data_IF_955315625894
#
_entry.id   IF_955315625894
#
_cell.length_a   1.000
_cell.length_b   1.000
_cell.length_c   1.000
_cell.angle_alpha   90.00
_cell.angle_beta   90.00
_cell.angle_gamma   90.00
#
_symmetry.space_group_name_H-M   'P 1'
#
loop_
_entity.id
_entity.type
_entity.pdbx_description
1 polymer ?
#
# COMPACT_ATOMS: atom_id res chain seq x y z
N UNK A 1 2.44 -4.12 28.80
CA UNK A 1 3.02 -4.98 28.06
C UNK A 1 3.88 -4.16 27.00
N UNK A 2 5.40 -5.14 27.19
CA UNK A 2 6.68 -4.49 25.81
C UNK A 2 6.19 -4.38 24.76
N UNK A 3 6.07 -4.34 23.99
CA UNK A 3 5.66 -3.97 22.49
C UNK A 3 6.72 -5.03 21.81
N UNK A 4 8.13 -4.40 22.23
CA UNK A 4 9.08 -4.51 21.55
C UNK A 4 10.22 -5.41 22.14
N UNK A 5 10.84 -6.29 21.60
CA UNK A 5 12.16 -7.10 22.14
C UNK A 5 13.70 -7.05 21.43
N UNK A 6 14.23 -6.47 22.12
CA UNK A 6 15.45 -6.32 21.59
C UNK A 6 16.25 -7.80 21.89
N UNK A 7 17.16 -8.23 20.51
CA UNK A 7 17.50 -9.03 20.34
C UNK A 7 18.90 -9.11 19.78
N UNK A 8 20.27 -9.40 20.80
CA UNK A 8 21.82 -9.42 20.50
C UNK A 8 22.02 -10.51 19.44
N UNK A 9 23.11 -10.14 18.68
CA UNK A 9 23.86 -10.66 17.83
C UNK A 9 23.85 -12.51 17.98
N UNK A 10 23.89 -12.44 18.78
CA UNK A 10 24.09 -13.88 19.54
C UNK A 10 22.82 -14.52 19.20
N UNK A 11 22.27 -13.87 20.01
CA UNK A 11 20.56 -14.75 19.69
C UNK A 11 19.71 -14.81 18.64
N UNK A 12 19.94 -13.55 17.94
CA UNK A 12 19.96 -12.97 16.51
C UNK A 12 20.41 -14.47 15.34
N UNK A 13 21.45 -14.59 15.53
CA UNK A 13 22.32 -15.65 14.93
C UNK A 13 21.60 -17.43 14.89
N UNK A 14 21.76 -17.67 16.43
CA UNK A 14 20.94 -18.67 16.91
C UNK A 14 19.69 -19.06 15.88
N UNK A 15 18.52 -17.76 16.41
CA UNK A 15 17.16 -17.79 16.02
C UNK A 15 16.84 -18.27 14.39
N UNK A 16 18.05 -17.15 13.50
CA UNK A 16 17.38 -16.54 12.34
C UNK A 16 18.79 -16.33 11.44
N UNK A 17 19.82 -17.10 11.78
CA UNK A 17 21.18 -17.56 10.90
C UNK A 17 21.48 -16.44 10.88
N UNK A 18 21.36 -14.88 11.69
CA UNK A 18 22.11 -13.27 11.01
C UNK A 18 22.28 -13.00 11.68
N UNK A 19 23.54 -12.24 11.48
CA UNK A 19 24.96 -11.75 12.43
C UNK A 19 24.65 -10.31 12.77
N UNK A 20 23.66 -9.89 13.29
CA UNK A 20 23.18 -8.48 13.45
C UNK A 20 22.00 -8.36 14.64
N UNK A 21 22.26 -7.88 15.24
CA UNK A 21 21.16 -6.76 16.25
C UNK A 21 19.86 -6.90 15.42
N UNK A 22 18.84 -7.36 16.47
CA UNK A 22 17.42 -7.17 15.92
C UNK A 22 16.64 -6.83 16.75
N UNK A 23 15.29 -6.58 16.80
CA UNK A 23 14.15 -5.45 17.43
C UNK A 23 13.28 -6.58 16.47
N UNK A 24 12.28 -7.33 17.76
CA UNK A 24 11.38 -8.11 17.43
C UNK A 24 9.82 -7.32 17.79
N UNK A 25 8.94 -6.99 17.03
CA UNK A 25 7.81 -6.04 17.23
C UNK A 25 6.88 -7.55 17.09
N UNK A 26 6.45 -7.38 18.93
CA UNK A 26 5.51 -8.80 19.29
C UNK A 26 4.11 -8.77 18.24
N UNK A 27 3.66 -7.65 18.37
CA UNK A 27 2.10 -7.93 17.31
C UNK A 27 2.54 -7.19 16.18
N UNK A 28 3.98 -7.31 15.66
CA UNK A 28 4.02 -6.89 14.16
C UNK A 28 3.68 -8.69 13.31
N UNK A 29 3.49 -8.46 12.23
CA UNK A 29 3.21 -9.13 11.01
C UNK A 29 3.30 -8.87 9.85
N UNK A 30 2.42 -9.64 9.16
CA UNK A 30 2.24 -9.69 7.48
C UNK A 30 0.71 -10.06 7.50
N UNK A 31 0.07 -9.85 5.77
CA UNK A 31 -1.32 -10.06 5.53
C UNK A 31 -0.93 -10.03 4.05
N UNK A 32 -2.36 -10.42 3.90
CA UNK A 32 -2.54 -11.17 2.38
C UNK A 32 -3.71 -10.07 2.08
N UNK A 33 -3.31 -8.85 1.16
CA UNK A 33 -3.63 -7.87 0.32
C UNK A 33 -5.08 -8.00 -0.21
N UNK A 34 -4.95 -9.41 -1.23
CA UNK A 34 -6.08 -9.71 -1.71
C UNK A 34 -7.35 -10.32 -1.15
N UNK A 35 -7.09 -11.02 -0.04
CA UNK A 35 -7.86 -11.68 1.25
C UNK A 35 -8.51 -10.64 1.98
N UNK A 36 -7.57 -9.74 3.26
CA UNK A 36 -8.39 -8.63 3.31
C UNK A 36 -9.35 -7.79 2.48
N UNK A 37 -8.59 -7.27 1.48
CA UNK A 37 -9.58 -6.41 0.86
C UNK A 37 -10.87 -7.35 0.37
N UNK A 38 -10.72 -8.69 0.04
CA UNK A 38 -11.83 -9.48 -0.20
C UNK A 38 -13.15 -9.41 1.19
N UNK A 39 -12.49 -9.65 2.11
CA UNK A 39 -12.80 -9.88 3.64
C UNK A 39 -13.85 -8.72 4.25
N UNK A 40 -12.92 -7.57 3.37
CA UNK A 40 -13.48 -6.08 3.98
C UNK A 40 -14.65 -5.60 3.36
N UNK A 41 -14.92 -6.01 1.88
CA UNK A 41 -15.81 -5.99 0.95
C UNK A 41 -16.91 -6.80 0.92
N UNK A 42 -16.89 -7.65 1.88
CA UNK A 42 -17.96 -8.94 1.71
C UNK A 42 -19.05 -8.37 2.83
N UNK A 43 -19.76 -7.22 2.83
CA UNK A 43 -21.18 -6.90 2.98
C UNK A 43 -22.30 -6.79 2.32
N UNK A 44 -23.44 -7.32 2.91
CA UNK A 44 -24.52 -6.87 1.90
C UNK A 44 -24.82 -5.58 1.28
N UNK A 45 -24.34 -4.64 1.93
CA UNK A 45 -24.49 -3.09 1.54
C UNK A 45 -23.60 -2.37 0.52
N UNK A 46 -22.68 -3.43 0.00
CA UNK A 46 -21.27 -2.99 -0.79
C UNK A 46 -21.42 -3.86 -1.77
N UNK A 47 -21.23 -3.04 -2.64
CA UNK A 47 -21.88 -3.29 -4.47
C UNK A 47 -20.09 -3.17 -5.05
N UNK A 48 -19.86 -4.16 -5.26
CA UNK A 48 -18.91 -3.76 -6.28
C UNK A 48 -19.25 -4.06 -7.80
N UNK A 49 -18.44 -2.88 -8.39
CA UNK A 49 -18.41 -3.10 -9.77
C UNK A 49 -17.05 -3.03 -10.24
N UNK A 50 -16.55 -4.13 -10.98
CA UNK A 50 -15.25 -4.41 -11.89
C UNK A 50 -15.17 -3.73 -13.23
N UNK A 51 -14.06 -3.37 -13.47
CA UNK A 51 -13.73 -3.10 -15.31
C UNK A 51 -14.53 -1.49 -15.38
N UNK A 52 -14.79 -0.56 -14.50
CA UNK A 52 -15.11 0.48 -14.83
C UNK A 52 -14.08 1.74 -14.18
N UNK A 53 -13.64 2.02 -15.54
CA UNK A 53 -12.18 3.14 -15.29
C UNK A 53 -12.91 4.11 -15.32
N UNK A 54 -13.25 4.96 -14.39
CA UNK A 54 -12.98 6.21 -13.36
C UNK A 54 -12.68 7.92 -14.34
N UNK A 55 -13.06 8.49 -15.12
CA UNK A 55 -13.19 9.30 -15.64
C UNK A 55 -13.08 10.76 -15.24
N UNK A 56 -14.66 11.09 -14.35
CA UNK A 56 -14.89 11.71 -13.68
C UNK A 56 -16.35 11.92 -13.22
N UNK A 57 -16.90 13.13 -12.83
CA UNK A 57 -18.04 13.20 -12.13
C UNK A 57 -18.61 14.49 -12.86
N UNK A 58 -20.19 14.91 -12.45
CA UNK A 58 -20.85 16.03 -12.77
C UNK A 58 -21.64 16.42 -11.70
N UNK A 59 -22.16 17.34 -11.46
CA UNK A 59 -23.50 17.55 -10.27
C UNK A 59 -24.45 17.74 -10.85
N UNK A 60 -25.55 17.01 -10.38
CA UNK A 60 -26.50 17.39 -10.79
C UNK A 60 -27.97 17.17 -10.17
N UNK A 61 -28.22 18.81 -9.79
CA UNK A 61 -28.91 19.01 -8.32
C UNK A 61 -28.17 18.37 -7.13
N UNK A 62 -28.77 18.02 -6.16
CA UNK A 62 -28.19 17.66 -5.10
C UNK A 62 -27.55 16.24 -5.10
N UNK A 63 -27.31 15.95 -6.44
CA UNK A 63 -26.71 13.95 -6.66
C UNK A 63 -25.44 14.34 -7.67
N UNK A 64 -24.77 13.19 -7.61
CA UNK A 64 -23.25 13.56 -8.35
C UNK A 64 -23.57 11.77 -9.28
N UNK A 65 -23.33 12.36 -10.64
CA UNK A 65 -23.06 11.74 -11.89
C UNK A 65 -21.84 11.02 -12.00
N UNK A 66 -21.52 9.80 -12.05
CA UNK A 66 -20.16 9.24 -12.04
C UNK A 66 -19.93 8.93 -13.96
N UNK A 67 -18.69 9.41 -14.35
CA UNK A 67 -18.72 8.83 -15.86
C UNK A 67 -17.34 7.91 -15.52
N UNK A 68 -17.25 6.98 -16.64
CA UNK A 68 -16.25 5.89 -16.76
C UNK A 68 -15.75 6.09 -18.28
N UNK A 69 -14.45 5.81 -18.66
CA UNK A 69 -13.66 5.82 -19.85
C UNK A 69 -14.47 4.91 -21.19
N UNK A 70 -14.97 4.49 -20.78
CA UNK A 70 -16.25 3.65 -21.80
C UNK A 70 -17.37 4.29 -22.47
N UNK A 71 -17.40 5.66 -21.62
CA UNK A 71 -18.85 6.33 -21.62
C UNK A 71 -20.04 6.53 -21.33
N UNK A 72 -19.55 4.82 -20.00
CA UNK A 72 -20.99 4.50 -19.09
C UNK A 72 -20.99 5.31 -17.98
N UNK A 73 -22.33 5.89 -17.80
CA UNK A 73 -22.83 6.96 -16.86
C UNK A 73 -23.40 5.76 -15.51
N UNK A 74 -23.43 6.25 -14.81
CA UNK A 74 -24.24 6.14 -13.04
C UNK A 74 -24.40 6.96 -12.64
N UNK A 75 -25.82 7.16 -12.16
CA UNK A 75 -26.45 8.43 -11.86
C UNK A 75 -27.06 8.61 -10.15
N UNK A 76 -27.24 9.39 -9.52
CA UNK A 76 -28.17 9.07 -8.06
C UNK A 76 -26.97 9.26 -7.29
N UNK A 77 -25.63 9.48 -6.84
CA UNK A 77 -24.99 9.39 -5.89
C UNK A 77 -24.80 10.62 -4.60
N UNK A 78 -24.87 10.54 -3.60
CA UNK A 78 -24.76 11.64 -2.56
C UNK A 78 -23.48 12.12 -2.17
N UNK A 79 -22.28 11.29 -2.05
CA UNK A 79 -21.37 11.51 -1.31
C UNK A 79 -20.53 10.67 -2.97
N UNK A 80 -19.37 11.03 -3.17
CA UNK A 80 -17.74 10.36 -3.48
C UNK A 80 -17.15 10.41 -3.22
N UNK A 81 -16.15 8.72 -3.06
CA UNK A 81 -14.63 9.45 -2.37
C UNK A 81 -13.92 8.97 -3.29
N UNK A 82 -12.77 9.38 -3.79
CA UNK A 82 -12.10 9.07 -5.35
C UNK A 82 -10.78 8.36 -4.16
N UNK A 83 -10.38 7.39 -4.59
CA UNK A 83 -9.54 6.29 -3.78
C UNK A 83 -8.78 6.03 -4.80
N UNK A 84 -8.41 5.91 -5.68
CA UNK A 84 -7.73 5.26 -7.52
C UNK A 84 -6.06 5.47 -7.89
N UNK A 85 -5.74 5.48 -6.49
CA UNK A 85 -4.75 5.33 -6.39
C UNK A 85 -3.70 6.45 -7.08
N UNK A 86 -2.91 6.04 -8.14
CA UNK A 86 -2.06 7.24 -9.55
C UNK A 86 -2.76 7.82 -9.80
N UNK A 87 -4.40 7.34 -10.46
CA UNK A 87 -5.12 8.16 -10.83
C UNK A 87 -5.87 9.56 -10.08
N UNK A 88 -5.49 9.64 -8.92
CA UNK A 88 -5.29 11.01 -7.86
C UNK A 88 -4.62 12.11 -8.52
N UNK A 89 -3.31 11.82 -9.38
CA UNK A 89 -2.88 13.34 -9.85
C UNK A 89 -3.48 13.92 -10.98
N UNK A 90 -4.72 13.44 -11.44
CA UNK A 90 -5.72 13.97 -12.67
C UNK A 90 -6.54 15.40 -11.73
N UNK A 91 -6.21 15.22 -9.98
CA UNK A 91 -7.71 16.24 -9.44
C UNK A 91 -6.47 16.88 -8.60
N UNK A 92 -5.38 15.96 -7.82
CA UNK A 92 -4.81 16.67 -6.82
C UNK A 92 -3.47 16.83 -6.93
N UNK A 93 -2.49 18.16 -6.56
CA UNK A 93 -1.29 18.44 -7.10
C UNK A 93 -0.68 17.94 -5.57
N UNK A 94 1.38 17.99 -5.94
CA UNK A 94 2.30 17.38 -4.75
C UNK A 94 2.17 16.20 -4.84
N UNK A 95 1.58 15.59 -5.55
CA UNK A 95 1.66 13.71 -5.40
C UNK A 95 3.12 13.41 -6.32
N UNK A 96 3.43 12.40 -5.73
CA UNK A 96 5.07 11.79 -6.82
C UNK A 96 4.55 9.95 -6.27
N UNK A 97 4.41 9.39 -7.92
CA UNK A 97 4.12 8.13 -8.37
C UNK A 97 5.09 7.25 -8.05
N UNK A 98 5.99 6.53 -7.56
CA UNK A 98 6.60 5.29 -7.55
C UNK A 98 6.28 3.98 -8.04
N UNK A 99 7.67 3.17 -8.81
CA UNK A 99 7.16 1.99 -9.41
C UNK A 99 7.50 0.81 -8.01
N UNK A 100 7.39 -0.04 -7.56
CA UNK A 100 7.95 -0.55 -6.66
C UNK A 100 7.46 -2.54 -7.58
N UNK A 101 8.72 -3.04 -7.21
CA UNK A 101 8.33 -4.54 -7.33
C UNK A 101 8.77 -5.72 -6.83
N UNK A 102 8.03 -6.68 -6.59
CA UNK A 102 8.50 -7.95 -5.89
C UNK A 102 9.02 -8.79 -6.25
N UNK A 103 9.44 -9.74 -5.78
CA UNK A 103 9.68 -11.21 -6.19
C UNK A 103 9.72 -12.85 -4.99
N UNK A 104 8.74 -13.43 -5.93
CA UNK A 104 8.56 -14.53 -5.21
C UNK A 104 9.40 -15.58 -6.06
N UNK A 105 10.26 -16.56 -4.37
CA UNK A 105 11.14 -17.76 -5.05
C UNK A 105 10.10 -18.54 -4.92
N UNK A 106 10.19 -19.68 -5.50
CA UNK A 106 10.07 -21.17 -5.39
C UNK A 106 10.72 -21.74 -5.03
N UNK A 107 10.10 -22.69 -4.23
CA UNK A 107 11.15 -23.79 -3.82
C UNK A 107 11.74 -23.69 -2.41
N UNK A 108 12.50 -24.64 -1.93
CA UNK A 108 13.12 -24.70 -0.96
C UNK A 108 14.54 -23.43 -0.88
N UNK A 109 14.66 -22.52 -0.32
CA UNK A 109 15.68 -21.40 -0.17
C UNK A 109 16.16 -21.82 1.20
N UNK A 110 17.50 -21.41 1.32
CA UNK A 110 18.48 -21.22 2.59
C UNK A 110 18.09 -20.51 3.71
N UNK A 111 16.83 -20.25 4.05
CA UNK A 111 16.29 -19.38 4.89
C UNK A 111 14.75 -20.29 5.69
N UNK A 112 15.02 -20.26 6.73
CA UNK A 112 13.80 -20.91 7.25
C UNK A 112 13.03 -19.90 8.06
N UNK A 113 11.98 -19.15 7.86
CA UNK A 113 11.20 -17.75 8.77
C UNK A 113 10.51 -18.51 9.61
N UNK A 114 9.93 -17.93 10.81
CA UNK A 114 8.71 -18.04 11.35
C UNK A 114 7.95 -16.93 11.57
N UNK A 115 8.82 -15.77 11.11
CA UNK A 115 8.40 -14.48 11.29
C UNK A 115 9.25 -13.55 10.02
N UNK A 116 8.17 -12.54 9.54
CA UNK A 116 8.69 -11.74 8.49
C UNK A 116 9.80 -10.96 9.34
N UNK A 117 11.06 -10.83 8.02
CA UNK A 117 12.09 -10.27 8.59
C UNK A 117 11.60 -8.54 7.34
N UNK A 118 12.59 -7.54 7.91
CA UNK A 118 12.12 -6.40 7.21
C UNK A 118 13.48 -5.71 7.65
N UNK A 119 14.34 -5.07 7.33
CA UNK A 119 15.61 -4.08 6.97
C UNK A 119 15.72 -2.91 5.68
N UNK A 120 16.73 -3.24 4.69
CA UNK A 120 16.88 -2.28 3.57
C UNK A 120 15.71 -3.31 2.90
N UNK A 121 14.77 -3.91 3.00
CA UNK A 121 13.92 -5.04 2.18
C UNK A 121 13.20 -5.80 3.37
N UNK A 122 12.60 -6.80 2.65
CA UNK A 122 11.95 -7.74 3.79
C UNK A 122 11.85 -8.70 3.25
N UNK A 123 11.70 -10.14 3.84
CA UNK A 123 11.61 -11.45 3.23
C UNK A 123 10.42 -11.86 4.29
N UNK A 124 9.86 -12.35 3.36
CA UNK A 124 8.27 -13.02 3.96
C UNK A 124 8.60 -14.58 4.72
N UNK A 125 8.27 -15.25 5.24
CA UNK A 125 7.95 -16.46 5.53
C UNK A 125 7.29 -17.28 4.65
N UNK A 126 8.24 -18.72 4.13
CA UNK A 126 7.50 -19.48 2.94
C UNK A 126 6.19 -19.91 3.17
N UNK A 127 5.53 -19.57 1.72
CA UNK A 127 3.76 -19.47 2.02
C UNK A 127 3.66 -20.16 0.72
N UNK A 128 3.04 -21.03 0.88
CA UNK A 128 2.37 -21.81 -0.86
C UNK A 128 3.69 -22.59 -1.32
N UNK A 129 4.76 -22.81 -0.95
CA UNK A 129 6.43 -22.93 -1.37
C UNK A 129 6.87 -21.75 -1.95
N UNK A 130 6.49 -20.80 -1.38
CA UNK A 130 6.83 -19.78 -2.29
C UNK A 130 7.66 -18.70 -1.12
N UNK A 131 8.69 -18.01 -1.16
CA UNK A 131 9.45 -17.22 -0.58
C UNK A 131 9.72 -15.59 -1.31
N UNK A 132 8.47 -14.65 -0.14
CA UNK A 132 8.27 -13.15 -1.17
C UNK A 132 9.69 -12.53 -0.58
N UNK A 133 10.29 -11.89 -1.16
CA UNK A 133 10.93 -11.03 -1.04
C UNK A 133 10.93 -9.46 -1.31
N UNK A 134 10.82 -8.03 -1.11
CA UNK A 134 10.10 -7.01 -1.44
C UNK A 134 11.25 -5.97 -0.87
N UNK A 135 10.89 -4.76 -1.32
CA UNK A 135 10.40 -3.95 -2.19
C UNK A 135 11.18 -3.62 -3.23
N UNK A 136 11.66 -3.39 -4.66
CA UNK A 136 11.73 -2.13 -5.38
C UNK A 136 11.65 -0.73 -4.72
N UNK A 137 12.13 0.43 -5.24
CA UNK A 137 11.47 1.97 -4.89
C UNK A 137 12.00 2.33 -5.98
N UNK A 138 10.99 2.78 -7.42
CA UNK A 138 11.71 3.45 -8.88
C UNK A 138 10.97 4.62 -8.50
N UNK A 139 11.90 5.72 -8.41
CA UNK A 139 10.89 6.79 -8.71
C UNK A 139 11.11 7.61 -10.17
N UNK A 140 12.38 6.71 -10.99
CA UNK A 140 12.20 6.96 -12.63
C UNK A 140 11.83 5.88 -13.13
N UNK A 141 10.66 5.66 -13.84
CA UNK A 141 11.00 4.46 -14.89
C UNK A 141 9.85 4.87 -15.84
N UNK A 142 9.64 3.92 -16.95
CA UNK A 142 9.32 4.15 -17.80
C UNK A 142 7.76 3.72 -18.48
N UNK A 143 7.96 2.50 -17.63
CA UNK A 143 6.52 1.76 -17.88
C UNK A 143 6.40 1.11 -16.42
N UNK A 144 5.27 0.13 -16.26
CA UNK A 144 4.49 -0.21 -14.67
C UNK A 144 4.65 -1.97 -15.21
N UNK A 145 5.64 -2.32 -16.04
CA UNK A 145 6.23 -3.74 -16.63
C UNK A 145 7.13 -4.34 -15.75
N UNK A 146 6.67 -5.27 -15.55
CA UNK A 146 8.00 -6.36 -14.82
C UNK A 146 9.32 -6.20 -15.69
N UNK A 147 10.45 -5.87 -14.84
CA UNK A 147 11.82 -5.95 -15.32
C UNK A 147 12.37 -7.29 -14.50
N UNK A 148 12.98 -8.04 -15.22
CA UNK A 148 13.44 -9.51 -14.91
C UNK A 148 15.15 -8.95 -14.52
N UNK A 149 15.33 -7.60 -14.30
CA UNK A 149 17.06 -7.25 -14.24
C UNK A 149 16.78 -6.47 -12.67
N UNK A 150 15.51 -5.89 -12.60
CA UNK A 150 15.75 -5.46 -11.31
C UNK A 150 14.87 -6.11 -10.48
N UNK A 151 14.06 -7.22 -10.80
CA UNK A 151 14.03 -8.40 -10.01
C UNK A 151 15.43 -9.20 -9.51
N UNK A 152 16.47 -9.47 -10.31
CA UNK A 152 17.70 -9.96 -9.92
C UNK A 152 18.52 -8.82 -8.94
N UNK A 153 18.52 -8.04 -9.47
CA UNK A 153 19.03 -6.70 -8.63
C UNK A 153 18.30 -6.87 -7.12
N UNK A 154 17.13 -6.66 -6.86
CA UNK A 154 16.25 -7.28 -5.65
C UNK A 154 16.82 -8.56 -4.71
N UNK A 155 17.17 -9.50 -5.85
CA UNK A 155 17.78 -10.61 -4.84
C UNK A 155 18.92 -10.34 -4.23
N UNK A 156 20.12 -9.98 -5.39
CA UNK A 156 21.03 -9.65 -4.86
C UNK A 156 21.44 -8.51 -3.74
N UNK A 157 20.77 -7.58 -3.62
CA UNK A 157 20.24 -6.25 -2.58
C UNK A 157 19.99 -7.34 -1.29
N UNK A 158 19.06 -8.00 -1.05
CA UNK A 158 18.54 -9.24 -0.45
C UNK A 158 19.84 -9.78 0.13
N UNK A 159 20.54 -10.78 -0.86
CA UNK A 159 21.48 -11.78 -0.19
C UNK A 159 22.61 -10.98 0.19
N UNK A 160 22.82 -9.59 -0.08
CA UNK A 160 24.22 -8.82 0.42
C UNK A 160 23.72 -8.29 1.89
N UNK A 161 22.37 -7.64 2.10
CA UNK A 161 22.08 -7.09 3.38
C UNK A 161 21.57 -7.78 4.20
N UNK A 162 21.48 -9.40 3.98
CA UNK A 162 21.14 -10.51 4.81
C UNK A 162 22.02 -11.68 5.30
N UNK A 163 23.30 -11.41 4.19
CA UNK A 163 24.37 -12.30 4.27
C UNK A 163 23.68 -13.93 4.13
N UNK A 164 22.80 -14.50 3.39
CA UNK A 164 22.23 -14.70 2.48
C UNK A 164 22.20 -15.22 0.92
N UNK A 165 22.35 -16.65 0.79
CA UNK A 165 22.27 -16.86 -0.67
C UNK A 165 20.71 -17.26 -1.10
N UNK A 166 19.85 -16.57 -1.50
CA UNK A 166 18.56 -17.00 -2.43
C UNK A 166 18.82 -17.08 -3.17
N UNK A 167 18.42 -18.06 -3.88
CA UNK A 167 18.64 -18.76 -5.33
C UNK A 167 17.16 -18.09 -5.83
N UNK A 168 17.70 -17.09 -7.33
CA UNK A 168 16.51 -16.84 -7.97
C UNK A 168 16.90 -17.83 -8.96
N UNK A 169 15.61 -18.48 -9.97
CA UNK A 169 15.35 -19.49 -11.20
C UNK A 169 14.73 -18.86 -11.71
N UNK A 170 14.60 -19.43 -12.81
CA UNK A 170 13.74 -18.67 -14.26
C UNK A 170 11.86 -19.19 -13.85
N UNK A 171 12.07 -19.59 -12.75
CA UNK A 171 10.72 -19.97 -12.40
C UNK A 171 9.79 -18.79 -11.40
N UNK A 172 10.64 -17.59 -11.11
CA UNK A 172 10.42 -16.62 -10.16
C UNK A 172 9.49 -16.36 -10.45
N UNK A 173 8.66 -16.14 -9.33
CA UNK A 173 6.97 -14.87 -9.73
C UNK A 173 7.76 -13.43 -9.66
N UNK A 174 7.27 -12.51 -10.57
CA UNK A 174 7.25 -11.31 -10.00
C UNK A 174 6.13 -10.33 -9.63
N UNK A 175 6.12 -9.75 -9.54
CA UNK A 175 4.80 -8.53 -8.67
C UNK A 175 5.12 -7.10 -8.94
N UNK A 176 4.68 -6.14 -10.04
CA UNK A 176 5.05 -4.51 -10.24
C UNK A 176 4.24 -4.24 -10.66
N UNK A 177 3.81 -2.76 -9.11
CA UNK A 177 2.58 -2.12 -8.81
C UNK A 177 3.27 -0.22 -8.42
N UNK A 178 2.67 0.57 -9.09
CA UNK A 178 2.60 2.10 -8.61
C UNK A 178 2.28 2.28 -7.41
N UNK A 179 2.65 3.09 -6.57
CA UNK A 179 2.60 3.65 -5.28
C UNK A 179 2.27 5.30 -5.46
N UNK A 180 1.45 5.90 -4.95
CA UNK A 180 1.10 7.18 -4.80
C UNK A 180 2.18 7.54 -3.78
N UNK A 181 2.62 8.86 -3.37
CA UNK A 181 3.02 9.54 -2.16
C UNK A 181 2.95 10.86 -2.13
N UNK A 182 3.14 11.85 -1.05
CA UNK A 182 3.01 13.03 -1.28
C UNK A 182 3.90 13.94 -1.41
N UNK A 183 4.72 15.38 -1.44
CA UNK A 183 5.82 15.52 -1.51
C UNK A 183 5.74 15.57 0.05
N UNK A 184 5.50 15.69 0.97
CA UNK A 184 5.63 15.86 2.52
C UNK A 184 5.61 14.20 2.85
N UNK A 185 5.29 13.59 2.05
CA UNK A 185 5.32 12.20 2.69
C UNK A 185 3.72 11.82 3.63
N UNK A 186 2.84 12.81 3.65
CA UNK A 186 1.87 12.46 4.62
C UNK A 186 0.84 12.36 3.82
N UNK A 187 -0.08 10.72 4.38
CA UNK A 187 -1.22 11.05 3.38
C UNK A 187 -1.83 12.51 3.18
N UNK A 188 -3.28 12.15 2.31
CA UNK A 188 -4.55 12.64 1.94
C UNK A 188 -5.62 11.93 2.12
N UNK A 189 -6.44 12.63 2.89
CA UNK A 189 -8.06 12.31 3.41
C UNK A 189 -8.65 13.41 3.72
N UNK A 190 -9.57 13.45 3.31
CA UNK A 190 -10.47 14.66 3.39
C UNK A 190 -11.44 15.18 2.11
N UNK A 191 -12.32 16.71 1.97
CA UNK A 191 -12.93 16.74 1.56
C UNK A 191 -11.95 17.56 0.30
N UNK A 192 -12.50 17.03 -0.79
CA UNK A 192 -11.98 18.21 -2.17
C UNK A 192 -12.88 19.54 -2.62
N UNK A 193 -13.95 19.09 -2.24
CA UNK A 193 -15.38 19.91 -3.05
C UNK A 193 -16.58 19.10 -2.08
N UNK A 194 -17.40 19.85 -2.07
CA UNK A 194 -18.71 19.50 -1.60
C UNK A 194 -19.38 18.25 -2.04
N UNK A 195 -19.63 17.12 -1.38
CA UNK A 195 -19.91 15.88 -1.60
C UNK A 195 -18.49 15.03 -2.22
N UNK A 196 -17.60 15.61 -2.52
CA UNK A 196 -16.51 14.92 -2.75
C UNK A 196 -15.03 14.61 -2.08
N UNK A 197 -14.82 13.49 -1.60
CA UNK A 197 -13.84 13.31 -0.58
C UNK A 197 -12.58 12.28 -1.47
N UNK A 198 -11.47 12.05 -0.30
CA UNK A 198 -10.55 11.74 -0.72
C UNK A 198 -9.87 10.99 -0.03
N UNK A 199 -9.05 9.40 -0.21
CA UNK A 199 -8.26 8.82 0.62
C UNK A 199 -7.06 8.41 -0.62
N UNK A 200 -5.82 8.68 -0.34
CA UNK A 200 -4.60 8.73 -1.07
C UNK A 200 -3.09 9.02 -0.73
N UNK A 201 -2.36 8.87 -1.43
CA UNK A 201 -0.83 9.19 -0.93
C UNK A 201 -0.33 8.43 0.12
N UNK A 202 -1.08 7.24 0.63
CA UNK A 202 -0.68 6.75 1.62
C UNK A 202 0.65 5.61 1.73
N UNK A 203 1.42 5.67 0.19
CA UNK A 203 2.47 5.25 -0.09
C UNK A 203 2.80 3.57 0.29
N UNK A 204 3.78 3.15 1.28
CA UNK A 204 3.70 1.77 1.76
C UNK A 204 3.03 1.73 2.89
N UNK A 205 2.17 2.73 3.28
CA UNK A 205 1.42 2.36 4.93
C UNK A 205 -0.32 1.97 4.49
N UNK A 206 -0.93 1.65 3.26
CA UNK A 206 -1.95 1.72 3.14
C UNK A 206 -2.85 1.04 4.08
N UNK A 207 -2.89 -0.16 4.33
CA UNK A 207 -3.22 -1.46 4.99
C UNK A 207 -3.06 -0.87 6.44
N UNK A 208 -2.26 -0.18 6.94
CA UNK A 208 -1.72 0.43 8.31
C UNK A 208 -2.66 1.83 8.70
N UNK A 209 -2.57 2.52 7.79
CA UNK A 209 -3.43 4.22 7.69
C UNK A 209 -4.79 4.19 7.06
N UNK A 210 -5.26 3.55 6.53
CA UNK A 210 -6.08 2.90 5.24
C UNK A 210 -7.50 2.92 6.30
N UNK A 211 -7.61 1.91 7.38
CA UNK A 211 -8.88 1.44 8.11
C UNK A 211 -9.07 3.07 8.96
N UNK A 212 -7.98 4.05 9.34
CA UNK A 212 -8.51 4.83 10.04
C UNK A 212 -8.23 6.07 9.20
N UNK A 213 -8.18 6.68 8.38
CA UNK A 213 -8.80 6.89 7.12
C UNK A 213 -9.56 7.09 6.64
N UNK A 214 -10.60 5.69 6.53
CA UNK A 214 -11.64 5.40 5.72
C UNK A 214 -12.80 6.02 6.88
N UNK A 215 -12.50 5.66 8.13
CA UNK A 215 -13.17 6.32 9.11
C UNK A 215 -13.29 7.49 9.40
N UNK A 216 -12.42 8.64 9.59
CA UNK A 216 -12.22 9.76 9.38
C UNK A 216 -13.19 10.09 8.11
N UNK A 217 -13.26 10.08 7.18
CA UNK A 217 -13.71 10.39 5.84
C UNK A 217 -15.00 9.65 5.70
N UNK A 218 -15.66 8.93 6.46
CA UNK A 218 -16.80 8.35 6.74
C UNK A 218 -17.17 9.65 8.14
N UNK A 219 -16.30 9.78 9.03
CA UNK A 219 -16.96 10.81 9.74
C UNK A 219 -16.81 12.09 9.15
N UNK A 220 -16.50 12.76 8.10
CA UNK A 220 -16.72 13.87 7.53
C UNK A 220 -17.92 13.56 6.93
N UNK A 221 -18.89 12.65 6.18
CA UNK A 221 -19.66 12.60 5.33
C UNK A 221 -21.23 12.45 6.44
N UNK A 222 -20.72 11.81 7.29
CA UNK A 222 -22.05 11.40 8.33
C UNK A 222 -22.24 12.58 9.23
N UNK A 223 -20.97 13.62 9.74
CA UNK A 223 -21.43 14.70 10.61
C UNK A 223 -20.92 14.13 11.53
N UNK A 224 -20.49 12.93 11.65
CA UNK A 224 -20.08 12.64 13.60
C UNK A 224 -18.53 12.95 13.65
N UNK A 225 -18.01 12.64 15.38
CA UNK A 225 -17.28 13.01 16.03
C UNK A 225 -15.96 12.57 14.97
N UNK A 226 -15.05 13.16 14.96
CA UNK A 226 -13.33 12.35 14.26
C UNK A 226 -12.80 11.63 14.81
N UNK A 227 -12.26 10.67 14.53
CA UNK A 227 -11.15 9.20 14.88
C UNK A 227 -10.03 10.24 15.57
N UNK A 228 -9.68 11.42 14.28
CA UNK A 228 -8.32 12.42 14.75
C UNK A 228 -8.45 13.44 14.90
N UNK A 229 -7.15 14.14 15.54
CA UNK A 229 -7.53 15.45 16.05
C UNK A 229 -7.30 16.57 14.98
N UNK A 230 -8.02 17.66 15.11
CA UNK A 230 -7.58 18.87 14.40
C UNK A 230 -6.69 18.83 13.45
N UNK A 231 -5.63 18.78 14.36
CA UNK A 231 -3.80 19.10 13.77
C UNK A 231 -3.54 18.21 12.89
N UNK A 232 -4.27 16.91 13.29
CA UNK A 232 -3.73 15.88 11.94
C UNK A 232 -4.40 15.81 10.82
N UNK A 233 -6.31 15.93 10.91
CA UNK A 233 -6.90 16.68 9.89
C UNK A 233 -6.43 17.66 9.06
N UNK A 234 -6.09 18.63 9.43
CA UNK A 234 -4.77 20.02 8.52
C UNK A 234 -3.38 19.50 7.97
N UNK A 235 -3.28 18.44 8.73
CA UNK A 235 -1.90 17.98 7.86
C UNK A 235 -1.96 17.18 6.69
N UNK A 236 -3.05 16.67 6.45
CA UNK A 236 -3.72 15.38 5.97
C UNK A 236 -4.15 16.16 4.91
N UNK A 237 -5.04 17.28 4.58
CA UNK A 237 -5.78 17.95 3.65
C UNK A 237 -5.39 17.71 2.55
N UNK A 238 -6.20 17.42 1.60
CA UNK A 238 -6.17 17.00 0.02
C UNK A 238 -5.65 18.25 -0.55
N UNK A 239 -6.39 19.22 0.24
CA UNK A 239 -5.64 20.68 -1.03
C UNK A 239 -4.37 21.51 -0.21
N UNK A 240 -3.99 20.91 0.33
CA UNK A 240 -2.69 21.19 1.06
C UNK A 240 -1.37 21.77 0.29
N UNK A 241 -1.90 21.04 -0.98
CA UNK A 241 -0.49 22.02 -2.08
C UNK A 241 -0.73 22.98 -3.13
N UNK A 242 -2.23 23.89 -2.93
CA UNK A 242 -2.73 24.72 -3.61
C UNK A 242 -1.70 25.15 -3.97
N UNK A 243 -1.06 25.46 -4.97
CA UNK A 243 0.08 26.46 -6.01
C UNK A 243 -0.92 28.10 -5.62
#
# INVERSE_FOLDING_TARGET
EDLFQIIDKKEMKKLYGFESHGLIVKKGGYLFPKLICKEMTAHQNIKISCNHYFDGWDKNKSKLDIHFLNKEKKSGFDDLIIANGPGLTKYLSGLKISKGQLVGLRGEQPIDLDLPINSAGYILPKINNITWIGSTHEREFNDVDICHKTGQKLIERTNRNFNINLAGSDKMLMEAHLRIGSRDRLPLAGKIEENIYTIGALGSRGFSLGPLLGDYVASLINNSPSPISTGIALAIEPLRFKD
#
